data_IF_821259444576
#
_entry.id   IF_821259444576
#
_cell.length_a   1.000
_cell.length_b   1.000
_cell.length_c   1.000
_cell.angle_alpha   90.00
_cell.angle_beta   90.00
_cell.angle_gamma   90.00
#
_symmetry.space_group_name_H-M   'P 1'
#
loop_
_entity.id
_entity.type
_entity.pdbx_description
1 polymer ?
#
# COMPACT_ATOMS: atom_id res chain seq x y z
N UNK A 1 8.15 27.39 5.43
CA UNK A 1 7.15 27.40 4.33
C UNK A 1 7.04 28.27 3.62
N UNK A 2 6.88 29.43 3.47
CA UNK A 2 6.69 30.18 2.44
C UNK A 2 7.50 30.47 1.60
N UNK A 3 9.23 30.51 1.95
CA UNK A 3 10.05 30.32 1.25
C UNK A 3 10.25 30.06 0.27
N UNK A 4 9.83 28.41 0.45
CA UNK A 4 9.92 27.16 -0.54
C UNK A 4 9.42 27.12 -0.89
N UNK A 5 7.62 27.68 -1.24
CA UNK A 5 7.44 27.98 -2.44
C UNK A 5 7.65 29.40 -3.15
N UNK A 6 8.50 30.16 -2.89
CA UNK A 6 8.97 31.53 -3.47
C UNK A 6 9.68 30.48 -4.15
N UNK A 7 10.59 30.20 -3.43
CA UNK A 7 11.95 29.64 -4.37
C UNK A 7 11.67 28.88 -5.52
N UNK A 8 10.24 27.84 -5.25
CA UNK A 8 9.58 26.97 -6.30
C UNK A 8 9.38 27.70 -7.52
N UNK A 9 8.99 29.10 -7.33
CA UNK A 9 8.66 29.98 -8.33
C UNK A 9 9.97 30.90 -8.65
N UNK A 10 10.53 30.96 -8.22
CA UNK A 10 11.47 31.84 -8.37
C UNK A 10 12.43 31.20 -9.72
N UNK A 11 12.81 29.50 -9.14
CA UNK A 11 13.36 29.10 -10.34
C UNK A 11 12.41 28.50 -11.44
N UNK A 12 11.28 28.79 -11.08
CA UNK A 12 10.63 28.33 -12.78
C UNK A 12 10.23 26.34 -12.56
N UNK A 13 10.32 26.75 -11.55
CA UNK A 13 9.78 24.73 -11.06
C UNK A 13 8.30 24.95 -11.23
N UNK A 14 7.45 26.10 -10.28
CA UNK A 14 6.13 26.81 -11.08
C UNK A 14 5.70 28.11 -11.44
N UNK A 15 5.00 28.35 -12.11
CA UNK A 15 4.29 29.32 -13.02
C UNK A 15 3.77 30.12 -11.52
N UNK A 16 3.02 29.60 -10.84
CA UNK A 16 2.72 30.62 -9.62
C UNK A 16 2.67 29.58 -8.30
N UNK A 17 2.25 30.89 -7.26
CA UNK A 17 2.00 30.28 -5.82
C UNK A 17 0.46 29.41 -5.93
N UNK A 18 -0.46 29.60 -6.61
CA UNK A 18 -1.47 29.49 -6.48
C UNK A 18 -1.31 27.62 -7.33
N UNK A 19 -0.16 28.05 -8.25
CA UNK A 19 -0.16 26.40 -9.27
C UNK A 19 0.59 25.53 -7.76
N UNK A 20 1.36 25.88 -7.14
CA UNK A 20 2.19 25.20 -6.18
C UNK A 20 0.69 24.40 -4.90
N UNK A 21 0.03 25.70 -4.28
CA UNK A 21 -0.96 25.26 -3.70
C UNK A 21 -1.64 24.21 -4.26
N UNK A 22 -2.37 24.33 -5.32
CA UNK A 22 -3.18 23.30 -6.37
C UNK A 22 -2.79 21.92 -6.29
N UNK A 23 -1.31 22.08 -6.46
CA UNK A 23 -0.69 21.09 -6.46
C UNK A 23 -0.65 20.02 -4.91
N UNK A 24 -0.06 20.53 -4.45
CA UNK A 24 -0.13 20.20 -2.96
C UNK A 24 -1.58 19.85 -2.80
N UNK A 25 -2.25 20.03 -2.72
CA UNK A 25 -3.90 20.16 -2.29
C UNK A 25 -4.52 19.11 -3.06
N UNK A 26 -3.93 18.46 -4.87
CA UNK A 26 -4.20 17.44 -5.14
C UNK A 26 -3.52 16.36 -4.89
N UNK A 27 -1.95 16.37 -4.11
CA UNK A 27 -1.50 15.06 -3.69
C UNK A 27 -2.22 14.81 -2.64
N UNK A 28 -2.26 15.76 -1.19
CA UNK A 28 -3.24 15.52 -0.37
C UNK A 28 -4.55 14.72 0.04
N UNK A 29 -4.96 15.44 -1.26
CA UNK A 29 -6.40 14.61 -1.57
C UNK A 29 -6.12 13.43 -2.20
N UNK A 30 -5.19 12.77 -3.23
CA UNK A 30 -5.01 11.73 -3.18
C UNK A 30 -4.47 10.63 -2.19
N UNK A 31 -3.49 11.12 -1.24
CA UNK A 31 -3.16 10.88 -0.32
C UNK A 31 -4.00 10.53 0.84
N UNK A 32 -5.28 11.39 1.39
CA UNK A 32 -6.26 11.19 1.83
C UNK A 32 -7.24 9.96 1.39
N UNK A 33 -7.63 10.12 0.23
CA UNK A 33 -8.50 8.61 -0.39
C UNK A 33 -7.64 7.47 -0.15
N UNK A 34 -6.60 7.53 -0.83
CA UNK A 34 -5.49 5.96 -0.41
C UNK A 34 -5.68 5.70 1.06
N UNK A 35 -5.44 6.77 1.91
CA UNK A 35 -5.89 6.34 3.12
C UNK A 35 -7.35 5.41 3.35
N UNK A 36 -8.12 6.62 3.28
CA UNK A 36 -9.62 6.11 3.64
C UNK A 36 -10.03 4.52 2.99
N UNK A 37 -9.56 4.62 1.96
CA UNK A 37 -9.51 3.14 0.96
C UNK A 37 -8.56 1.95 1.85
N UNK A 38 -7.55 2.28 2.39
CA UNK A 38 -7.23 1.37 2.77
C UNK A 38 -7.78 0.96 4.15
N UNK A 39 -7.44 1.97 4.74
CA UNK A 39 -8.78 1.91 6.31
C UNK A 39 -10.24 0.45 6.06
N UNK A 40 -10.88 1.30 4.71
CA UNK A 40 -12.11 0.47 4.13
C UNK A 40 -11.63 -0.89 3.88
N UNK A 41 -10.37 -1.36 3.39
CA UNK A 41 -10.01 -2.62 2.77
C UNK A 41 -9.64 -3.38 3.97
N UNK A 42 -8.82 -3.04 5.24
CA UNK A 42 -9.05 -3.29 6.55
C UNK A 42 -9.94 -3.66 7.45
N UNK A 43 -10.82 -2.98 7.44
CA UNK A 43 -12.52 -3.33 7.76
C UNK A 43 -13.05 -4.28 7.83
N UNK A 44 -13.09 -4.27 5.94
CA UNK A 44 -13.53 -5.30 5.24
C UNK A 44 -13.03 -6.47 5.82
N UNK A 45 -11.49 -6.90 5.75
CA UNK A 45 -10.50 -8.13 6.10
C UNK A 45 -11.15 -8.40 7.51
N UNK A 46 -11.10 -7.34 8.47
CA UNK A 46 -11.38 -7.97 9.80
C UNK A 46 -12.59 -8.62 10.05
N UNK A 47 -13.48 -7.82 9.36
CA UNK A 47 -15.07 -8.29 9.28
C UNK A 47 -15.24 -9.64 8.40
N UNK A 48 -14.58 -10.16 7.27
CA UNK A 48 -14.38 -11.86 6.98
C UNK A 48 -13.90 -12.42 7.50
N UNK A 49 -12.79 -11.83 8.64
CA UNK A 49 -11.79 -12.72 9.36
C UNK A 49 -12.71 -13.11 10.82
N UNK A 50 -13.75 -12.48 10.98
CA UNK A 50 -14.25 -12.68 12.29
C UNK A 50 -14.90 -13.60 12.56
N UNK A 51 -15.96 -14.03 11.39
CA UNK A 51 -16.48 -15.37 11.30
C UNK A 51 -15.80 -17.03 11.70
N UNK A 52 -14.92 -16.65 11.50
CA UNK A 52 -13.57 -17.31 11.17
C UNK A 52 -13.24 -18.00 12.53
N UNK A 53 -13.95 -19.46 13.36
CA UNK A 53 -13.56 -19.37 14.14
C UNK A 53 -12.51 -20.57 14.05
N UNK A 54 -11.50 -20.91 12.96
CA UNK A 54 -10.89 -21.67 12.88
C UNK A 54 -9.50 -21.35 13.87
N UNK A 55 -9.03 -22.61 14.62
CA UNK A 55 -7.73 -22.72 15.58
C UNK A 55 -7.02 -22.24 14.92
N UNK A 56 -6.32 -21.36 15.59
CA UNK A 56 -4.62 -21.14 14.80
C UNK A 56 -3.48 -22.74 14.72
N UNK A 57 -3.05 -22.30 13.58
CA UNK A 57 -2.15 -23.25 13.31
C UNK A 57 -0.91 -23.01 13.54
N UNK A 58 0.08 -23.83 14.10
CA UNK A 58 1.40 -23.65 14.18
C UNK A 58 2.02 -22.85 12.97
N UNK A 59 3.36 -22.34 13.39
CA UNK A 59 4.06 -21.30 12.03
C UNK A 59 4.70 -22.46 11.14
N UNK A 60 5.51 -23.44 12.07
CA UNK A 60 5.99 -24.41 11.38
C UNK A 60 5.72 -25.24 10.17
N UNK A 61 3.93 -25.66 10.56
CA UNK A 61 2.92 -26.62 9.87
C UNK A 61 2.51 -25.25 8.47
N UNK A 62 2.64 -24.43 8.51
CA UNK A 62 2.33 -23.56 7.29
C UNK A 62 3.22 -23.50 7.23
N UNK A 63 4.54 -23.47 7.46
CA UNK A 63 6.03 -22.89 6.41
C UNK A 63 5.86 -24.17 5.75
N UNK A 64 6.07 -25.52 6.45
CA UNK A 64 6.13 -26.69 5.68
C UNK A 64 4.94 -26.81 4.46
N UNK A 65 3.99 -26.96 4.85
CA UNK A 65 2.87 -27.20 3.50
C UNK A 65 3.65 -25.81 2.52
N UNK A 66 3.68 -24.48 2.79
CA UNK A 66 4.19 -23.85 1.80
C UNK A 66 5.54 -24.00 1.03
N UNK A 67 6.57 -24.33 1.83
CA UNK A 67 7.49 -24.88 0.74
C UNK A 67 7.29 -26.23 -0.06
N UNK A 68 6.63 -27.34 0.52
CA UNK A 68 5.76 -28.32 -0.51
C UNK A 68 5.55 -27.82 -1.71
N UNK A 69 4.52 -26.67 -1.68
CA UNK A 69 3.56 -26.40 -2.02
C UNK A 69 4.51 -25.76 -3.54
N UNK A 70 5.58 -24.72 -2.88
CA UNK A 70 6.12 -23.87 -4.05
C UNK A 70 7.17 -25.14 -4.55
N UNK A 71 7.64 -26.11 -3.71
CA UNK A 71 8.89 -27.00 -4.28
C UNK A 71 8.14 -27.67 -5.92
N UNK A 72 6.67 -28.08 -5.44
CA UNK A 72 5.87 -28.45 -6.73
C UNK A 72 5.59 -27.85 -7.53
N UNK A 73 5.89 -26.50 -7.50
CA UNK A 73 5.36 -25.61 -8.52
C UNK A 73 6.67 -25.58 -9.29
N UNK A 74 7.68 -25.19 -8.61
CA UNK A 74 8.83 -25.12 -9.38
C UNK A 74 9.82 -26.72 -10.20
N UNK A 75 9.21 -27.77 -9.21
CA UNK A 75 9.27 -29.15 -10.42
C UNK A 75 8.35 -29.11 -11.40
N UNK A 76 7.41 -28.51 -11.57
CA UNK A 76 6.57 -28.43 -12.37
C UNK A 76 6.69 -27.64 -13.42
N UNK A 77 8.05 -26.55 -12.89
CA UNK A 77 8.20 -25.81 -14.05
C UNK A 77 9.87 -26.08 -14.59
N UNK A 78 9.95 -27.65 -14.23
CA UNK A 78 11.42 -27.83 -15.17
C UNK A 78 12.79 -26.69 -14.39
N UNK A 79 12.57 -26.32 -12.80
CA UNK A 79 13.73 -25.94 -12.10
C UNK A 79 14.09 -26.83 -11.19
N UNK A 80 15.02 -27.68 -11.46
CA UNK A 80 16.04 -28.55 -11.15
C UNK A 80 17.89 -28.61 -11.39
#
# INVERSE_FOLDING_TARGET
>A
MVAIVRSAVATGEYVSISEVIRDALRDWTHKRSARQQGIADLRQLWQEAMPDETLGVSADEVLDRLERKYQAIAEAAGMK
#
